data_IF_664258242582
#
_entry.id   IF_664258242582
#
_cell.length_a   1.000
_cell.length_b   1.000
_cell.length_c   1.000
_cell.angle_alpha   90.00
_cell.angle_beta   90.00
_cell.angle_gamma   90.00
#
_symmetry.space_group_name_H-M   'P 1'
#
loop_
_entity.id
_entity.type
_entity.pdbx_description
1 polymer ?
#
# COMPACT_ATOMS: atom_id res chain seq x y z
N UNK A 1 -13.28 1.92 4.95
CA UNK A 1 -12.95 0.62 6.06
C UNK A 1 -11.18 1.94 5.49
N UNK A 2 -10.33 1.31 7.01
CA UNK A 2 -8.94 2.13 6.80
C UNK A 2 -8.33 0.52 6.47
N UNK A 3 -6.80 0.87 6.18
CA UNK A 3 -5.93 -0.33 5.48
C UNK A 3 -4.26 0.13 5.90
N UNK A 4 -4.17 -0.26 6.59
CA UNK A 4 -2.42 -0.17 6.99
C UNK A 4 -1.60 -1.32 6.00
N UNK A 5 -0.65 -0.43 5.30
CA UNK A 5 0.03 -1.53 4.50
C UNK A 5 1.72 -1.24 5.01
N UNK A 6 2.07 -1.82 4.64
CA UNK A 6 3.58 -2.04 4.41
C UNK A 6 4.24 -2.37 2.97
N UNK A 7 5.12 -1.48 2.70
CA UNK A 7 5.96 -1.69 1.24
C UNK A 7 7.22 -1.68 1.75
N UNK A 8 7.55 -2.82 1.07
CA UNK A 8 9.26 -2.93 0.60
C UNK A 8 9.58 -1.81 -0.59
N UNK A 9 10.26 -1.23 -0.31
CA UNK A 9 10.78 -0.58 -2.10
C UNK A 9 11.62 -0.75 -2.46
N UNK A 10 12.22 -1.66 -1.82
CA UNK A 10 13.83 -2.64 -2.68
C UNK A 10 12.95 -3.34 -3.40
N UNK A 11 12.06 -4.55 -2.60
CA UNK A 11 11.51 -5.60 -3.55
C UNK A 11 10.50 -5.45 -4.71
N UNK A 12 9.97 -4.25 -4.34
CA UNK A 12 8.32 -3.62 -4.76
C UNK A 12 7.51 -4.33 -4.50
N UNK A 13 7.87 -4.88 -3.21
CA UNK A 13 6.26 -5.82 -2.33
C UNK A 13 5.48 -5.71 -1.44
N UNK A 14 4.44 -6.19 -1.51
CA UNK A 14 3.63 -5.66 -0.29
C UNK A 14 3.95 -6.41 0.92
N UNK A 15 4.06 -6.24 1.94
CA UNK A 15 4.63 -7.17 3.19
C UNK A 15 3.36 -7.32 4.28
N UNK A 16 2.92 -6.16 4.82
CA UNK A 16 1.70 -6.50 5.25
C UNK A 16 0.13 -5.51 4.14
N UNK A 17 -0.90 -6.49 4.93
CA UNK A 17 -2.02 -5.68 4.81
C UNK A 17 -3.02 -5.90 5.81
N UNK A 18 -3.72 -4.70 6.93
CA UNK A 18 -4.32 -4.96 7.29
C UNK A 18 -5.40 -4.29 7.39
N UNK A 19 -6.47 -4.39 7.24
CA UNK A 19 -7.80 -3.82 7.41
C UNK A 19 -8.57 -3.63 9.20
N UNK A 20 -8.78 -2.36 8.95
CA UNK A 20 -9.72 -1.29 10.26
C UNK A 20 -10.92 -1.30 10.36
N UNK A 21 -11.98 -1.51 10.92
CA UNK A 21 -13.33 -0.31 10.71
C UNK A 21 -12.41 0.76 11.13
N UNK A 22 -13.65 1.93 10.22
CA UNK A 22 -13.47 3.23 10.43
C UNK A 22 -13.63 4.14 11.86
N UNK A 23 -13.62 2.91 12.97
CA UNK A 23 -13.83 3.68 14.31
C UNK A 23 -12.81 3.23 15.19
N UNK A 24 -12.02 2.22 14.26
CA UNK A 24 -10.63 1.90 14.76
C UNK A 24 -9.28 3.20 14.55
N UNK A 25 -9.57 3.83 13.33
CA UNK A 25 -8.87 5.14 13.28
C UNK A 25 -7.76 5.01 14.21
N UNK A 26 -7.58 5.56 15.28
CA UNK A 26 -6.95 5.61 16.40
C UNK A 26 -6.10 4.18 16.54
N UNK A 27 -6.48 3.48 16.60
CA UNK A 27 -5.75 2.19 16.84
C UNK A 27 -4.74 2.09 15.11
N UNK A 28 -5.44 1.92 14.25
CA UNK A 28 -4.29 2.10 12.75
C UNK A 28 -3.17 3.15 13.01
N UNK A 29 -3.38 4.01 13.51
CA UNK A 29 -2.35 4.91 13.74
C UNK A 29 -1.89 4.80 14.53
N UNK A 30 -1.80 4.45 15.89
CA UNK A 30 -0.80 3.86 16.93
C UNK A 30 -0.04 2.88 15.95
N UNK A 31 -0.69 1.61 15.74
CA UNK A 31 -0.01 0.46 14.84
C UNK A 31 0.87 0.81 13.55
N UNK A 32 0.60 2.02 12.83
CA UNK A 32 1.41 2.66 11.83
C UNK A 32 2.75 2.70 13.01
N UNK A 33 2.10 3.46 13.48
CA UNK A 33 3.58 4.74 14.62
C UNK A 33 4.86 3.13 14.72
N UNK A 34 4.47 2.86 15.44
CA UNK A 34 5.12 1.34 16.36
C UNK A 34 5.53 0.74 14.94
N UNK A 35 5.26 0.60 13.89
CA UNK A 35 5.66 -0.34 12.64
C UNK A 35 6.90 0.84 12.64
N UNK A 36 6.63 2.15 12.13
CA UNK A 36 7.45 2.94 11.72
C UNK A 36 8.82 3.56 12.20
N UNK A 37 8.48 3.31 13.24
CA UNK A 37 9.64 3.37 14.89
C UNK A 37 10.50 1.94 14.74
N UNK A 38 10.09 1.00 14.26
CA UNK A 38 10.63 -0.36 14.01
C UNK A 38 11.45 -0.20 12.78
N UNK A 39 10.91 0.25 11.84
CA UNK A 39 11.32 0.27 10.69
C UNK A 39 12.63 1.18 10.59
N UNK A 40 12.35 2.04 11.22
CA UNK A 40 13.27 3.62 11.34
C UNK A 40 14.75 2.36 12.24
N UNK A 41 14.31 1.79 13.29
CA UNK A 41 15.24 1.12 14.21
C UNK A 41 16.55 0.31 13.43
N UNK A 42 15.77 -0.57 12.34
CA UNK A 42 16.31 -1.76 11.62
C UNK A 42 16.87 -1.04 10.32
N UNK A 43 16.54 0.25 9.91
CA UNK A 43 16.97 1.16 8.77
C UNK A 43 16.60 0.61 7.23
N UNK A 44 15.35 0.11 7.53
CA UNK A 44 15.14 -1.18 6.38
C UNK A 44 14.08 -0.01 5.61
N UNK A 45 14.43 0.29 4.26
CA UNK A 45 13.21 0.67 3.22
C UNK A 45 12.19 0.25 3.01
N UNK A 46 11.53 0.37 4.20
CA UNK A 46 9.67 0.16 4.04
C UNK A 46 8.80 0.79 3.86
N UNK A 47 8.34 1.57 3.60
CA UNK A 47 6.88 2.74 3.33
C UNK A 47 5.69 1.91 4.74
N UNK A 48 5.13 2.45 5.21
CA UNK A 48 3.95 2.36 5.90
C UNK A 48 2.67 3.42 5.95
N UNK A 49 1.99 3.40 5.24
CA UNK A 49 1.30 3.95 4.76
C UNK A 49 -0.46 3.73 5.71
N UNK A 50 -1.59 4.49 5.83
CA UNK A 50 -3.04 4.18 6.12
C UNK A 50 -3.80 4.58 4.42
N UNK A 51 -4.35 4.06 4.52
CA UNK A 51 -5.41 4.45 2.91
C UNK A 51 -7.01 4.54 3.47
N UNK A 52 -8.02 4.67 2.88
CA UNK A 52 -9.25 4.52 2.88
C UNK A 52 -9.62 4.12 1.94
N UNK A 53 -10.09 3.11 1.89
CA UNK A 53 -11.26 2.81 0.65
C UNK A 53 -12.51 1.83 1.03
N UNK A 54 -13.50 1.77 0.58
CA UNK A 54 -14.65 1.24 0.42
C UNK A 54 -14.30 -0.16 0.94
N UNK A 55 -13.75 -1.44 0.53
CA UNK A 55 -13.23 -2.37 0.22
C UNK A 55 -12.05 -2.31 0.33
N UNK A 56 -11.36 -3.82 0.16
CA UNK A 56 -10.16 -4.04 0.04
C UNK A 56 -9.96 -4.37 -2.04
N UNK A 57 -10.63 -4.31 -2.84
CA UNK A 57 -10.61 -4.38 -4.07
C UNK A 57 -10.81 -3.14 -4.56
N UNK A 58 -11.43 -2.16 -3.89
CA UNK A 58 -11.51 -0.68 -4.42
C UNK A 58 -10.33 -0.48 -4.14
N UNK A 59 -9.37 -0.85 -3.52
CA UNK A 59 -8.05 -0.21 -2.46
C UNK A 59 -7.19 -0.67 -3.48
N UNK A 60 -7.05 -1.94 -4.31
CA UNK A 60 -6.19 -2.56 -4.95
C UNK A 60 -6.53 -1.74 -6.24
N UNK A 61 -7.63 -1.82 -6.68
CA UNK A 61 -7.92 -0.51 -8.07
C UNK A 61 -7.39 0.29 -8.32
N UNK A 62 -7.19 1.03 -7.25
CA UNK A 62 -7.28 2.77 -7.12
C UNK A 62 -5.42 2.38 -6.75
N UNK A 63 -5.11 2.16 -5.94
CA UNK A 63 -3.20 1.82 -5.75
C UNK A 63 -2.76 0.72 -6.27
N UNK A 64 -3.18 0.54 -7.35
CA UNK A 64 -1.90 -0.55 -7.93
C UNK A 64 -0.18 -0.60 -7.66
N UNK A 65 -0.15 0.36 -7.55
CA UNK A 65 1.29 0.68 -6.97
C UNK A 65 1.94 -0.62 -6.03
N UNK A 66 1.00 -0.85 -5.17
CA UNK A 66 1.61 -1.12 -3.56
C UNK A 66 1.08 -2.83 -3.75
N UNK A 67 0.02 -3.02 -4.46
CA UNK A 67 -0.36 -4.51 -4.91
C UNK A 67 0.10 -5.23 -6.23
N UNK A 68 0.58 -4.24 -7.37
CA UNK A 68 1.57 -4.92 -8.45
C UNK A 68 2.76 -5.37 -8.17
N UNK A 69 3.75 -6.12 -9.02
CA UNK A 69 4.96 -5.57 -8.94
C UNK A 69 5.54 -4.45 -10.00
N UNK A 70 6.56 -4.17 -9.95
CA UNK A 70 7.29 -3.29 -10.88
C UNK A 70 7.15 -3.70 -12.03
N UNK A 71 7.63 -4.90 -12.31
CA UNK A 71 7.20 -5.58 -13.99
C UNK A 71 5.66 -5.62 -14.00
N UNK A 72 4.69 -5.70 -13.75
CA UNK A 72 3.26 -5.77 -13.79
C UNK A 72 2.84 -4.41 -13.96
N UNK A 73 3.58 -3.26 -13.56
CA UNK A 73 2.69 -1.75 -13.49
C UNK A 73 3.50 -1.27 -15.03
N UNK A 74 4.47 -1.84 -15.28
CA UNK A 74 5.58 -1.44 -16.42
C UNK A 74 4.28 -2.08 -18.00
N UNK A 75 3.82 -3.74 -17.80
CA UNK A 75 2.99 -4.01 -18.75
C UNK A 75 1.39 -3.18 -18.44
N UNK A 76 0.89 -2.98 -17.06
CA UNK A 76 -0.19 -2.20 -17.77
C UNK A 76 -0.02 -0.94 -18.12
N UNK A 77 0.92 -0.33 -18.08
CA UNK A 77 1.53 0.67 -18.80
C UNK A 77 1.61 0.87 -20.27
N UNK A 78 2.21 -0.10 -20.55
CA UNK A 78 2.05 -0.44 -22.15
C UNK A 78 0.96 -1.02 -22.92
N UNK A 79 -0.29 -1.61 -22.05
CA UNK A 79 -0.96 -2.03 -22.71
C UNK A 79 -2.23 -0.66 -22.42
N UNK A 80 -2.34 0.12 -21.86
CA UNK A 80 -2.77 1.28 -22.35
C UNK A 80 -2.37 2.10 -23.47
N UNK A 81 -3.40 1.25 -24.44
CA UNK A 81 -3.15 2.43 -25.35
C UNK A 81 -3.19 3.94 -25.46
N UNK A 82 -2.54 4.51 -26.40
CA UNK A 82 -2.77 6.00 -26.54
C UNK A 82 -4.13 6.25 -26.95
N UNK A 83 -4.79 6.90 -26.36
CA UNK A 83 -6.14 7.27 -26.67
C UNK A 83 -6.36 7.80 -28.21
N UNK A 84 -6.98 6.99 -29.15
CA UNK A 84 -6.84 7.55 -30.81
C UNK A 84 -7.52 8.93 -30.80
N UNK A 85 -7.13 9.76 -31.43
CA UNK A 85 -7.50 11.08 -31.45
C UNK A 85 -8.64 11.06 -32.81
#
# INVERSE_FOLDING_TARGET
MIFLLEYDRKRGALRRLKPFSGVDRAQAQRERLDIELKLYRSQESCEVVLLEAADEETLKRTHKRYFNTPRQLVESMMQQEPIPE
#
